data_IF_858839981336
#
_entry.id   IF_858839981336
#
_cell.length_a   1.000
_cell.length_b   1.000
_cell.length_c   1.000
_cell.angle_alpha   90.00
_cell.angle_beta   90.00
_cell.angle_gamma   90.00
#
_symmetry.space_group_name_H-M   'P 1'
#
loop_
_entity.id
_entity.type
_entity.pdbx_description
1 polymer ?
#
# COMPACT_ATOMS: atom_id res chain seq x y z
N UNK A 1 29.70 -11.77 41.37
CA UNK A 1 28.49 -10.90 41.07
C UNK A 1 27.59 -11.71 40.47
N UNK A 2 26.07 -11.26 41.11
CA UNK A 2 25.28 -12.41 40.71
C UNK A 2 24.53 -12.45 39.92
N UNK A 3 24.29 -12.11 39.25
CA UNK A 3 22.94 -11.67 38.18
C UNK A 3 21.42 -12.67 38.15
N UNK A 4 21.10 -12.50 39.23
CA UNK A 4 20.02 -13.15 39.50
C UNK A 4 18.74 -12.20 38.24
N UNK A 5 18.45 -12.59 37.41
CA UNK A 5 17.18 -11.98 36.32
C UNK A 5 16.35 -12.30 37.39
N UNK A 6 15.16 -10.92 38.04
CA UNK A 6 13.97 -11.31 38.46
C UNK A 6 13.16 -11.32 37.07
N UNK A 7 12.93 -12.79 37.07
CA UNK A 7 11.71 -12.90 36.08
C UNK A 7 10.36 -12.00 37.06
N UNK A 8 10.13 -11.08 36.89
CA UNK A 8 8.68 -10.70 37.16
C UNK A 8 7.49 -11.60 36.70
N UNK A 9 7.11 -12.34 37.85
CA UNK A 9 5.77 -13.40 37.58
C UNK A 9 4.50 -12.36 36.94
N UNK A 10 4.50 -11.84 36.05
CA UNK A 10 3.67 -11.33 35.22
C UNK A 10 2.29 -11.87 35.76
N UNK A 11 1.33 -10.96 36.98
CA UNK A 11 0.51 -11.52 37.37
C UNK A 11 -0.85 -11.08 36.72
N UNK A 12 -1.33 -12.54 36.01
CA UNK A 12 -2.67 -12.68 35.04
C UNK A 12 -3.59 -11.90 35.96
N UNK A 13 -3.94 -11.18 34.86
CA UNK A 13 -5.25 -10.24 35.50
C UNK A 13 -6.25 -10.81 34.16
N UNK A 14 -6.88 -11.76 35.37
CA UNK A 14 -8.18 -12.95 34.67
C UNK A 14 -9.45 -11.79 34.10
N UNK A 15 -10.10 -10.72 34.74
CA UNK A 15 -10.90 -10.12 34.27
C UNK A 15 -10.72 -9.68 32.69
N UNK A 16 -9.13 -8.83 32.60
CA UNK A 16 -8.53 -8.33 31.18
C UNK A 16 -8.45 -9.83 30.55
N UNK A 17 -7.92 -10.76 31.24
CA UNK A 17 -7.80 -11.50 29.98
C UNK A 17 -8.94 -12.40 29.27
N UNK A 18 -10.52 -11.98 30.05
CA UNK A 18 -11.91 -12.27 29.76
C UNK A 18 -12.03 -11.55 28.79
N UNK A 19 -11.78 -10.13 29.14
CA UNK A 19 -12.13 -9.19 27.90
C UNK A 19 -11.35 -9.67 26.85
N UNK A 20 -10.25 -9.83 26.79
CA UNK A 20 -9.24 -10.34 25.49
C UNK A 20 -9.93 -10.70 24.60
N UNK A 21 -10.51 -12.63 25.42
CA UNK A 21 -10.59 -13.43 24.89
C UNK A 21 -11.97 -13.20 24.02
N UNK A 22 -13.42 -12.84 24.75
CA UNK A 22 -14.30 -12.31 24.37
C UNK A 22 -14.14 -10.71 23.13
N UNK A 23 -13.50 -10.21 23.12
CA UNK A 23 -12.86 -9.31 22.02
C UNK A 23 -12.40 -10.29 20.99
N UNK A 24 -11.59 -11.05 21.12
CA UNK A 24 -10.55 -12.03 19.62
C UNK A 24 -11.86 -13.03 19.29
N UNK A 25 -12.86 -13.07 19.70
CA UNK A 25 -13.88 -14.12 19.50
C UNK A 25 -14.86 -13.59 18.33
N UNK A 26 -14.93 -11.89 18.73
CA UNK A 26 -15.77 -11.06 17.88
C UNK A 26 -15.10 -11.32 16.31
N UNK A 27 -13.70 -11.01 16.72
CA UNK A 27 -13.27 -11.13 15.55
C UNK A 27 -12.87 -12.55 14.31
N UNK A 28 -12.40 -13.58 15.43
CA UNK A 28 -12.00 -14.98 14.93
C UNK A 28 -13.58 -15.47 14.17
N UNK A 29 -14.73 -15.14 14.92
CA UNK A 29 -16.01 -15.74 14.71
C UNK A 29 -16.54 -15.67 13.02
N UNK A 30 -16.55 -14.57 13.08
CA UNK A 30 -16.58 -14.14 10.91
C UNK A 30 -15.48 -14.32 10.30
N UNK A 31 -14.12 -15.20 10.82
CA UNK A 31 -13.11 -15.22 9.87
C UNK A 31 -13.25 -16.76 9.50
N UNK A 32 -13.66 -17.37 11.10
CA UNK A 32 -14.31 -18.80 10.60
C UNK A 32 -15.27 -19.46 9.99
N UNK A 33 -16.56 -18.77 10.34
CA UNK A 33 -17.48 -18.73 9.25
C UNK A 33 -17.20 -18.52 7.62
N UNK A 34 -16.77 -17.46 6.94
CA UNK A 34 -16.07 -17.73 6.03
C UNK A 34 -15.40 -18.40 5.40
N UNK A 35 -14.54 -19.23 6.68
CA UNK A 35 -13.48 -20.48 5.63
C UNK A 35 -14.88 -21.37 5.39
N UNK A 36 -15.65 -21.99 6.88
CA UNK A 36 -16.93 -23.11 6.80
C UNK A 36 -17.73 -22.62 5.53
N UNK A 37 -18.03 -21.39 5.41
CA UNK A 37 -18.90 -21.24 4.49
C UNK A 37 -18.11 -21.41 3.40
N UNK A 38 -16.83 -21.45 2.64
CA UNK A 38 -16.37 -21.56 1.26
C UNK A 38 -16.07 -22.93 1.17
N UNK A 39 -16.29 -23.60 1.82
CA UNK A 39 -16.21 -25.13 1.67
C UNK A 39 -17.46 -25.94 1.22
N UNK A 40 -18.82 -25.47 1.80
CA UNK A 40 -19.90 -25.96 1.93
C UNK A 40 -20.19 -25.89 0.70
N UNK A 41 -21.35 -26.93 0.74
CA UNK A 41 -22.81 -26.67 -0.86
C UNK A 41 -23.39 -25.75 -0.20
N UNK A 42 -23.79 -25.42 -1.56
CA UNK A 42 -24.78 -24.10 -1.17
C UNK A 42 -26.28 -24.59 -0.85
N UNK A 43 -26.74 -26.14 -1.47
CA UNK A 43 -27.94 -26.49 -0.25
C UNK A 43 -27.75 -26.90 1.11
N UNK A 44 -26.28 -26.76 1.59
CA UNK A 44 -26.23 -26.51 3.20
C UNK A 44 -26.82 -25.50 3.69
N UNK A 45 -26.55 -23.94 2.94
CA UNK A 45 -26.56 -22.56 3.64
C UNK A 45 -28.25 -22.45 3.31
N UNK A 46 -29.38 -22.92 2.64
CA UNK A 46 -30.57 -22.60 2.48
C UNK A 46 -31.46 -22.98 3.13
N UNK A 47 -31.23 -24.28 4.36
CA UNK A 47 -31.89 -24.87 4.92
C UNK A 47 -32.40 -24.88 6.53
N UNK A 48 -31.28 -23.99 6.90
CA UNK A 48 -31.63 -23.74 8.14
C UNK A 48 -30.67 -22.50 9.26
N UNK A 49 -30.78 -21.76 9.87
CA UNK A 49 -29.35 -20.98 10.47
C UNK A 49 -28.56 -22.12 11.52
N UNK A 50 -28.65 -23.55 11.50
CA UNK A 50 -27.95 -24.12 12.09
C UNK A 50 -26.98 -24.62 10.97
N UNK A 51 -27.66 -25.51 9.97
CA UNK A 51 -26.51 -25.34 8.74
C UNK A 51 -26.16 -24.82 8.62
N UNK A 52 -26.00 -23.01 8.86
CA UNK A 52 -25.07 -22.36 8.27
C UNK A 52 -23.34 -22.31 9.71
N UNK A 53 -24.21 -22.53 10.72
CA UNK A 53 -23.08 -22.36 11.98
C UNK A 53 -22.53 -23.88 11.60
N UNK A 54 -23.20 -24.77 11.43
CA UNK A 54 -22.52 -26.13 11.52
C UNK A 54 -20.79 -26.31 10.31
N UNK A 55 -19.94 -27.33 10.85
CA UNK A 55 -19.21 -27.35 10.14
C UNK A 55 -19.77 -28.38 8.50
N UNK A 56 -19.10 -28.29 7.54
CA UNK A 56 -19.59 -28.85 6.17
C UNK A 56 -20.14 -30.45 6.38
N UNK A 57 -20.90 -30.83 5.89
CA UNK A 57 -21.27 -32.12 5.47
C UNK A 57 -20.61 -33.02 4.84
N UNK A 58 -20.28 -32.22 3.75
CA UNK A 58 -19.45 -32.64 2.85
C UNK A 58 -18.12 -31.57 2.14
N UNK A 59 -17.53 -31.72 2.61
CA UNK A 59 -16.30 -30.60 1.87
C UNK A 59 -15.98 -30.33 0.14
N UNK A 60 -16.57 -29.08 0.10
CA UNK A 60 -16.54 -28.69 -1.30
C UNK A 60 -16.14 -27.59 -1.89
N UNK A 61 -15.33 -27.84 -3.09
CA UNK A 61 -14.62 -26.81 -3.85
C UNK A 61 -15.52 -25.85 -4.70
N UNK A 62 -16.54 -26.76 -4.94
CA UNK A 62 -17.87 -25.59 -6.19
C UNK A 62 -17.74 -24.01 -5.73
N UNK A 63 -17.80 -24.22 -4.58
CA UNK A 63 -18.08 -22.44 -4.47
C UNK A 63 -17.00 -21.39 -4.54
N UNK A 64 -15.37 -22.18 -4.78
CA UNK A 64 -14.44 -21.65 -5.65
C UNK A 64 -14.33 -21.54 -6.69
N UNK A 65 -15.11 -22.96 -7.50
CA UNK A 65 -15.09 -22.93 -9.61
C UNK A 65 -15.92 -21.86 -9.85
N UNK A 66 -17.23 -21.88 -8.51
CA UNK A 66 -18.13 -20.98 -9.51
C UNK A 66 -17.82 -19.62 -8.71
N UNK A 67 -16.93 -19.10 -7.82
CA UNK A 67 -16.77 -17.13 -7.51
C UNK A 67 -15.70 -17.13 -8.96
N UNK A 68 -14.80 -18.06 -9.49
CA UNK A 68 -13.44 -18.07 -10.43
C UNK A 68 -14.18 -17.74 -11.59
N UNK A 69 -15.75 -18.45 -12.04
CA UNK A 69 -16.14 -18.51 -13.35
C UNK A 69 -17.24 -16.92 -13.30
N UNK A 70 -18.01 -16.99 -11.84
CA UNK A 70 -18.61 -15.18 -11.91
C UNK A 70 -17.71 -14.48 -11.53
N UNK A 71 -16.35 -14.54 -11.23
CA UNK A 71 -15.86 -12.76 -11.61
C UNK A 71 -14.77 -12.66 -12.55
N UNK A 72 -14.99 -14.01 -13.61
CA UNK A 72 -13.66 -13.84 -14.50
C UNK A 72 -12.42 -14.04 -13.68
N UNK A 73 -12.33 -14.59 -12.73
CA UNK A 73 -11.13 -14.58 -12.03
C UNK A 73 -9.54 -14.48 -12.35
N UNK A 74 -9.32 -14.85 -13.42
CA UNK A 74 -8.12 -14.76 -14.11
C UNK A 74 -7.54 -13.68 -15.03
N UNK A 75 -8.84 -12.59 -15.58
CA UNK A 75 -8.41 -11.29 -16.16
C UNK A 75 -8.60 -10.74 -15.29
N UNK A 76 -9.29 -10.81 -13.90
CA UNK A 76 -9.34 -9.59 -12.83
C UNK A 76 -7.99 -9.65 -12.16
N UNK A 77 -7.69 -10.60 -12.19
CA UNK A 77 -6.20 -11.17 -11.32
C UNK A 77 -5.49 -10.32 -12.54
N UNK A 78 -5.16 -10.45 -13.83
CA UNK A 78 -4.34 -9.82 -14.75
C UNK A 78 -4.46 -8.29 -14.65
N UNK A 79 -5.66 -7.96 -14.65
CA UNK A 79 -5.76 -6.60 -14.45
C UNK A 79 -4.76 -6.23 -13.18
N UNK A 80 -5.41 -6.94 -11.81
CA UNK A 80 -4.76 -6.07 -10.65
C UNK A 80 -3.62 -6.09 -11.20
N UNK A 81 -2.93 -7.00 -10.81
CA UNK A 81 -1.18 -7.02 -11.39
C UNK A 81 -1.00 -6.39 -11.95
N UNK A 82 -1.07 -5.71 -13.74
CA UNK A 82 -0.74 -5.35 -14.68
C UNK A 82 -1.08 -4.08 -14.05
N UNK A 83 -2.13 -3.37 -13.19
CA UNK A 83 -2.18 -1.93 -12.84
C UNK A 83 -1.36 -1.34 -11.69
N UNK A 84 -1.15 -2.54 -10.85
CA UNK A 84 -0.10 -2.62 -9.55
C UNK A 84 1.01 -2.78 -10.10
N UNK A 85 1.64 -3.36 -10.74
CA UNK A 85 2.98 -3.53 -10.72
C UNK A 85 3.38 -2.13 -12.15
N UNK A 86 2.62 -1.72 -12.86
CA UNK A 86 2.92 -0.29 -13.60
C UNK A 86 2.81 1.14 -12.78
N UNK A 87 1.88 0.72 -11.92
CA UNK A 87 1.66 2.14 -10.94
C UNK A 87 2.75 2.07 -9.67
N UNK A 88 3.47 1.26 -9.34
CA UNK A 88 4.50 0.79 -8.44
C UNK A 88 5.67 1.39 -8.98
N UNK A 89 5.93 1.07 -10.22
CA UNK A 89 7.49 1.31 -11.16
C UNK A 89 7.13 2.75 -11.33
N UNK A 90 6.08 3.40 -12.13
CA UNK A 90 5.93 5.02 -12.05
C UNK A 90 6.28 5.81 -11.32
N UNK A 91 5.79 4.99 -9.44
CA UNK A 91 5.47 5.51 -7.99
C UNK A 91 7.43 5.68 -7.97
N UNK A 92 7.31 4.65 -7.91
CA UNK A 92 8.98 4.77 -7.82
C UNK A 92 10.10 5.55 -8.41
N UNK A 93 9.71 5.48 -9.88
CA UNK A 93 10.91 6.47 -10.82
C UNK A 93 10.21 7.88 -10.68
N UNK A 94 9.16 8.17 -10.97
CA UNK A 94 8.49 9.76 -10.78
C UNK A 94 8.61 10.64 -9.35
N UNK A 95 7.94 9.56 -8.58
CA UNK A 95 8.31 10.15 -6.79
C UNK A 95 9.50 10.00 -6.18
N UNK A 96 10.59 9.54 -6.98
CA UNK A 96 11.82 9.98 -6.17
C UNK A 96 12.65 10.65 -6.96
N UNK A 97 12.47 11.30 -8.34
CA UNK A 97 12.94 11.32 -8.85
C UNK A 97 12.55 13.28 -8.46
N UNK A 98 11.20 13.59 -8.26
CA UNK A 98 10.80 14.45 -7.60
C UNK A 98 10.78 14.83 -6.05
N UNK A 99 10.85 13.93 -5.38
CA UNK A 99 11.34 13.66 -4.19
C UNK A 99 13.27 14.30 -4.11
N UNK A 100 13.75 14.07 -5.23
CA UNK A 100 15.15 13.85 -5.04
C UNK A 100 15.58 16.00 -5.43
N UNK A 101 14.54 16.47 -6.37
CA UNK A 101 14.38 17.40 -6.90
C UNK A 101 13.70 18.34 -5.60
N UNK A 102 13.14 17.80 -5.28
CA UNK A 102 12.34 18.63 -3.82
C UNK A 102 13.47 19.04 -2.53
N UNK A 103 13.70 17.62 -1.99
CA UNK A 103 14.42 17.06 -0.87
C UNK A 103 15.77 18.03 -1.54
N UNK A 104 16.53 18.04 -2.38
CA UNK A 104 18.06 18.64 -2.33
C UNK A 104 17.68 20.57 -2.52
N UNK A 105 16.68 20.30 -2.91
CA UNK A 105 16.65 22.30 -3.38
C UNK A 105 15.45 23.18 -2.32
N UNK A 106 14.80 22.07 -1.64
CA UNK A 106 13.83 23.00 -0.89
C UNK A 106 14.46 24.01 0.34
N UNK A 107 15.26 23.46 0.85
CA UNK A 107 16.30 24.38 1.65
C UNK A 107 16.79 26.20 1.25
N UNK A 108 17.58 26.25 0.29
CA UNK A 108 17.55 26.91 -0.77
C UNK A 108 17.13 27.96 -1.84
N UNK A 109 15.62 27.25 -1.91
CA UNK A 109 14.80 27.66 -3.48
C UNK A 109 13.53 28.18 -2.72
N UNK A 110 13.11 28.93 -2.72
CA UNK A 110 11.15 29.71 -2.34
C UNK A 110 10.55 28.71 -2.63
N UNK A 111 10.71 28.53 -4.84
CA UNK A 111 10.09 27.87 -5.30
C UNK A 111 9.81 26.66 -5.02
N UNK A 112 11.21 25.65 -4.78
CA UNK A 112 11.31 23.99 -4.25
C UNK A 112 10.28 23.87 -3.47
N UNK A 113 10.37 24.38 -2.10
CA UNK A 113 9.96 24.88 -0.80
C UNK A 113 7.95 24.87 -1.14
N UNK A 114 7.93 25.95 -2.02
CA UNK A 114 5.99 26.33 -2.11
C UNK A 114 5.68 24.78 -3.41
N UNK A 115 6.48 24.39 -4.20
CA UNK A 115 5.87 22.94 -4.75
C UNK A 115 6.13 21.79 -3.66
N UNK A 116 6.86 21.75 -3.13
CA UNK A 116 6.94 20.73 -1.86
C UNK A 116 5.51 21.20 -0.78
N UNK A 117 5.36 22.26 -0.47
CA UNK A 117 4.11 22.43 0.36
C UNK A 117 2.94 21.88 -0.52
N UNK A 118 2.66 22.14 -1.74
CA UNK A 118 1.44 22.20 -2.44
C UNK A 118 1.67 20.89 -3.02
N UNK A 119 2.87 19.86 -3.12
CA UNK A 119 2.08 18.53 -3.30
C UNK A 119 1.68 17.78 -1.63
N UNK A 120 2.57 17.90 -0.84
CA UNK A 120 2.58 17.24 0.45
C UNK A 120 1.00 17.59 0.92
N UNK A 121 0.21 18.91 0.64
CA UNK A 121 -0.95 19.75 1.06
C UNK A 121 -2.17 18.62 0.22
N UNK A 122 -2.02 18.07 -0.96
CA UNK A 122 -2.76 16.48 -1.17
C UNK A 122 -3.03 15.36 -0.46
N UNK A 123 -2.33 15.53 0.37
CA UNK A 123 -2.23 14.37 1.06
C UNK A 123 -4.01 14.34 2.33
N UNK A 124 -3.96 16.06 2.11
CA UNK A 124 -5.22 16.82 3.56
C UNK A 124 -6.47 16.81 2.73
N UNK A 125 -6.63 16.28 1.24
CA UNK A 125 -8.37 16.07 0.99
C UNK A 125 -8.46 14.73 0.70
N UNK A 126 -9.41 14.37 1.06
CA UNK A 126 -10.30 13.32 1.63
C UNK A 126 -10.21 12.68 0.37
N UNK A 127 -9.85 11.15 -0.63
CA UNK A 127 -10.43 10.59 -1.39
C UNK A 127 -11.97 10.41 -1.96
N UNK A 128 -12.83 10.50 -0.86
CA UNK A 128 -14.41 10.27 -0.89
C UNK A 128 -14.95 11.48 -1.63
N UNK A 129 -14.18 12.63 -1.38
CA UNK A 129 -14.65 13.71 -2.14
C UNK A 129 -14.62 14.01 -3.26
N UNK A 130 -13.35 13.33 -3.82
CA UNK A 130 -12.80 13.19 -5.32
C UNK A 130 -13.26 12.22 -6.29
N UNK A 131 -13.66 11.37 -5.44
CA UNK A 131 -14.03 9.65 -6.40
C UNK A 131 -14.68 10.49 -7.03
N UNK A 132 -16.13 11.28 -6.81
CA UNK A 132 -17.10 11.43 -7.94
C UNK A 132 -16.89 12.30 -9.43
N UNK A 133 -16.53 13.48 -9.06
CA UNK A 133 -15.34 14.41 -9.90
C UNK A 133 -14.53 13.85 -10.43
N UNK A 134 -13.99 12.96 -9.98
CA UNK A 134 -12.86 12.17 -10.76
C UNK A 134 -13.48 11.07 -12.18
N UNK A 135 -14.70 10.35 -11.36
CA UNK A 135 -15.12 9.00 -12.16
C UNK A 135 -15.62 10.04 -13.44
N UNK A 136 -16.45 10.95 -13.13
CA UNK A 136 -16.59 11.88 -14.33
C UNK A 136 -15.67 12.56 -15.45
N UNK A 137 -14.79 13.30 -14.54
CA UNK A 137 -13.42 13.54 -15.66
C UNK A 137 -12.93 12.87 -15.85
N UNK A 138 -12.54 11.97 -16.07
CA UNK A 138 -11.75 10.66 -16.47
C UNK A 138 -12.87 9.84 -17.59
N UNK A 139 -13.90 9.94 -17.14
CA UNK A 139 -14.97 9.50 -18.47
C UNK A 139 -14.80 10.30 -19.55
N UNK A 140 -15.03 12.07 -19.28
CA UNK A 140 -15.48 13.02 -20.40
C UNK A 140 -14.31 13.11 -21.08
N UNK A 141 -12.85 12.85 -20.32
CA UNK A 141 -11.61 12.21 -20.90
C UNK A 141 -11.13 11.23 -21.99
N UNK A 142 -11.59 10.23 -22.10
CA UNK A 142 -11.76 9.18 -22.48
C UNK A 142 -10.49 8.23 -22.14
N UNK A 143 -10.21 8.36 -20.52
CA UNK A 143 -9.52 7.82 -19.61
C UNK A 143 -10.26 6.50 -18.41
N UNK A 144 -11.85 6.33 -18.79
CA UNK A 144 -12.29 5.30 -18.18
C UNK A 144 -11.94 3.94 -18.42
N UNK A 145 -10.80 3.67 -18.32
CA UNK A 145 -9.76 2.49 -18.37
C UNK A 145 -8.86 2.30 -17.67
N UNK A 146 -7.48 1.07 -17.78
CA UNK A 146 -6.78 0.56 -16.85
C UNK A 146 -5.91 1.89 -16.88
N UNK A 147 -5.20 2.67 -17.97
CA UNK A 147 -4.62 3.45 -18.10
C UNK A 147 -4.67 4.71 -17.49
N UNK A 148 -6.26 5.27 -16.85
CA UNK A 148 -6.49 6.69 -16.59
C UNK A 148 -6.38 6.32 -14.90
N UNK A 149 -6.82 4.85 -14.62
CA UNK A 149 -6.91 4.46 -12.74
C UNK A 149 -5.33 4.37 -12.56
N UNK A 150 -4.56 3.97 -13.12
CA UNK A 150 -2.67 4.04 -12.97
C UNK A 150 -2.27 5.38 -13.02
N UNK A 151 -3.03 6.43 -14.08
CA UNK A 151 -2.35 8.01 -13.84
C UNK A 151 -2.99 8.57 -12.82
N UNK A 152 -4.37 8.21 -12.10
CA UNK A 152 -5.01 8.70 -10.86
C UNK A 152 -4.19 8.15 -9.75
N UNK A 153 -3.77 6.83 -9.56
CA UNK A 153 -2.93 6.38 -8.72
C UNK A 153 -1.62 6.88 -8.45
N UNK A 154 -0.74 6.83 -9.66
CA UNK A 154 0.33 7.96 -9.51
C UNK A 154 0.27 9.59 -8.94
N UNK A 155 -0.85 10.16 -9.36
CA UNK A 155 -1.31 11.29 -8.50
C UNK A 155 -1.13 11.11 -7.34
N UNK A 156 -2.18 10.13 -6.66
CA UNK A 156 -2.43 10.09 -5.50
C UNK A 156 -1.83 9.88 -4.61
N UNK A 157 -0.59 9.17 -4.77
CA UNK A 157 0.31 8.34 -4.07
C UNK A 157 1.65 9.61 -3.80
N UNK A 158 1.28 10.82 -5.01
CA UNK A 158 2.53 11.35 -4.87
C UNK A 158 2.71 12.27 -3.66
N UNK A 159 2.11 12.51 -3.31
CA UNK A 159 2.12 13.48 -1.59
C UNK A 159 2.77 12.60 -0.59
N UNK A 160 2.30 11.51 -0.45
CA UNK A 160 3.21 10.88 0.63
C UNK A 160 4.33 10.03 0.35
N UNK A 161 4.44 9.52 -0.88
CA UNK A 161 6.06 9.02 -1.51
C UNK A 161 7.13 10.02 -1.96
N UNK A 162 6.42 11.33 -2.04
CA UNK A 162 7.35 12.46 -2.22
C UNK A 162 7.96 12.78 -0.25
N UNK A 163 6.53 12.94 -0.23
CA UNK A 163 7.58 13.38 1.39
C UNK A 163 8.28 11.73 1.86
N UNK A 164 7.94 10.71 1.88
CA UNK A 164 9.31 9.47 2.29
C UNK A 164 10.28 9.81 1.62
N UNK A 165 10.31 10.16 0.07
CA UNK A 165 11.60 10.29 -0.58
C UNK A 165 12.39 11.26 -0.19
N UNK A 166 11.65 12.82 -0.01
CA UNK A 166 12.45 14.08 0.70
C UNK A 166 12.64 13.63 1.90
N UNK A 167 12.31 13.15 2.64
CA UNK A 167 12.70 12.56 4.49
C UNK A 167 13.75 11.92 4.26
N UNK A 168 13.83 11.00 3.56
CA UNK A 168 15.13 9.99 3.07
C UNK A 168 16.61 10.44 2.79
N UNK A 169 16.37 11.79 2.13
CA UNK A 169 17.57 12.29 1.53
C UNK A 169 18.01 12.89 2.79
N UNK A 170 17.10 13.19 3.45
CA UNK A 170 17.55 14.09 4.46
C UNK A 170 19.34 13.36 5.23
N UNK A 171 19.52 12.22 5.06
CA UNK A 171 20.11 10.71 5.57
C UNK A 171 21.13 10.81 4.84
N UNK A 172 21.54 10.81 3.05
CA UNK A 172 22.05 10.93 2.91
C UNK A 172 23.26 11.98 2.30
N UNK A 173 24.46 11.77 2.58
CA UNK A 173 25.54 13.02 2.46
C UNK A 173 25.39 13.57 1.14
N UNK A 174 25.31 14.81 1.35
CA UNK A 174 25.49 15.45 0.46
C UNK A 174 26.77 15.65 -0.84
N UNK A 175 27.80 15.49 0.33
CA UNK A 175 29.32 15.05 -0.47
C UNK A 175 29.65 13.67 -1.09
N UNK A 176 28.62 12.95 -0.91
CA UNK A 176 28.49 12.01 -2.38
C UNK A 176 28.14 12.59 -4.18
N UNK A 177 27.16 13.19 -3.69
CA UNK A 177 26.61 13.89 -4.66
C UNK A 177 27.66 15.73 -5.29
N UNK A 178 28.75 16.00 -4.20
CA UNK A 178 29.71 16.81 -4.32
C UNK A 178 30.92 16.18 -5.33
N UNK A 179 31.06 15.16 -4.45
CA UNK A 179 32.23 14.18 -5.08
C UNK A 179 31.98 13.15 -6.22
N UNK A 180 31.01 12.81 -6.88
CA UNK A 180 30.38 13.02 -8.53
C UNK A 180 31.02 13.97 -9.51
N UNK A 181 29.91 15.43 -8.46
CA UNK A 181 30.93 16.59 -9.20
C UNK A 181 32.12 16.70 -10.05
N UNK A 182 32.84 16.49 -8.94
CA UNK A 182 34.16 16.60 -9.29
C UNK A 182 34.44 16.07 -10.27
N UNK A 183 34.19 14.74 -9.76
CA UNK A 183 34.46 13.69 -11.26
C UNK A 183 33.83 13.69 -12.72
N UNK A 184 33.22 14.59 -12.41
CA UNK A 184 32.49 15.27 -13.86
C UNK A 184 31.62 14.30 -14.26
N UNK A 185 31.01 14.00 -13.55
CA UNK A 185 29.37 13.53 -13.58
C UNK A 185 28.34 14.67 -13.47
N UNK A 186 27.25 14.56 -14.26
CA UNK A 186 26.34 15.38 -14.83
C UNK A 186 25.12 15.27 -13.55
N UNK A 187 24.14 15.79 -12.82
CA UNK A 187 23.47 15.89 -12.11
C UNK A 187 22.41 14.49 -12.04
N UNK A 188 22.31 14.31 -13.47
CA UNK A 188 21.49 13.16 -13.89
C UNK A 188 21.84 11.78 -13.87
N UNK A 189 23.50 11.66 -13.99
CA UNK A 189 23.99 10.93 -14.12
C UNK A 189 24.64 10.74 -12.65
N UNK A 190 24.36 11.37 -11.63
CA UNK A 190 24.53 11.59 -9.99
C UNK A 190 23.31 11.12 -9.22
N UNK A 191 22.50 10.97 -9.83
CA UNK A 191 20.95 11.07 -9.68
C UNK A 191 20.84 9.32 -10.07
N UNK A 192 20.74 9.13 -11.06
CA UNK A 192 20.65 7.46 -11.62
C UNK A 192 22.09 6.77 -11.56
N UNK A 193 23.01 7.07 -10.92
CA UNK A 193 23.79 5.88 -11.12
C UNK A 193 24.60 6.17 -9.39
N UNK A 194 24.12 7.08 -8.40
CA UNK A 194 24.39 7.10 -7.06
C UNK A 194 23.23 7.34 -5.98
N UNK A 195 22.26 8.07 -6.50
CA UNK A 195 21.47 8.14 -5.32
C UNK A 195 20.32 7.03 -5.71
N UNK A 196 19.96 6.70 -6.83
CA UNK A 196 18.57 6.15 -6.94
C UNK A 196 19.13 4.99 -6.33
N UNK A 197 19.91 4.30 -6.80
CA UNK A 197 20.69 3.30 -6.41
C UNK A 197 20.90 2.86 -4.25
N UNK A 198 21.07 3.84 -3.84
CA UNK A 198 21.33 4.25 -2.39
C UNK A 198 20.02 4.45 -1.53
N UNK A 199 19.07 4.49 -2.49
CA UNK A 199 17.38 4.69 -2.31
C UNK A 199 16.78 3.39 -2.32
N UNK A 200 17.36 2.07 -2.46
CA UNK A 200 16.77 0.83 -2.65
C UNK A 200 16.05 0.52 -1.23
N UNK A 201 16.42 0.82 -0.05
CA UNK A 201 15.63 0.19 1.05
C UNK A 201 14.15 1.18 1.00
N UNK A 202 14.52 2.79 0.61
CA UNK A 202 13.04 3.35 0.02
C UNK A 202 12.18 3.19 -0.68
N UNK A 203 12.77 2.66 -2.09
CA UNK A 203 11.98 2.27 -3.11
C UNK A 203 11.69 0.60 -2.28
N UNK A 204 11.90 -0.22 -2.19
CA UNK A 204 11.22 -0.93 -1.20
C UNK A 204 10.25 -0.67 -0.40
N UNK A 205 10.32 0.25 0.64
CA UNK A 205 9.07 0.74 1.09
C UNK A 205 7.68 1.34 0.35
N UNK A 206 7.93 2.42 -0.66
CA UNK A 206 7.34 3.07 -1.41
C UNK A 206 6.49 2.01 -2.35
N UNK A 207 7.38 0.63 -2.67
CA UNK A 207 6.70 -0.76 -3.32
C UNK A 207 5.44 -1.18 -2.39
N UNK A 208 6.21 -1.37 -1.57
CA UNK A 208 4.93 -2.07 -0.29
C UNK A 208 3.74 -1.04 -0.25
N UNK A 209 4.13 -0.24 0.57
CA UNK A 209 2.80 1.00 0.68
C UNK A 209 2.18 1.16 -0.39
N UNK A 210 2.91 1.25 -1.98
CA UNK A 210 1.93 1.64 -2.55
C UNK A 210 1.03 0.46 -3.40
N UNK A 211 1.87 -0.99 -3.56
CA UNK A 211 1.03 -2.05 -3.72
C UNK A 211 0.01 -2.76 -3.12
N UNK A 212 0.36 -2.34 -1.77
CA UNK A 212 -1.08 -2.49 -0.98
C UNK A 212 -1.97 -1.94 -0.99
N UNK A 213 -1.95 -0.83 -1.03
CA UNK A 213 -3.38 0.39 -1.88
C UNK A 213 -3.70 0.55 -2.95
N UNK A 214 -2.81 -0.21 -4.30
CA UNK A 214 -3.29 -0.28 -5.54
C UNK A 214 -3.79 -1.80 -5.61
N UNK A 215 -3.91 -2.43 -4.67
CA UNK A 215 -4.11 -4.19 -5.32
C UNK A 215 -5.52 -4.60 -4.45
N UNK A 216 -6.36 -3.21 -3.88
CA UNK A 216 -7.52 -3.46 -3.30
C UNK A 216 -8.61 -3.17 -4.19
#
# INVERSE_FOLDING_TARGET
>A
MNNKKVVDKVKTNWPVMVLLILGLSTIVFPLYMAVVIAFKQPSEMTNSISGILSLPSKWSLDNFTQAMEVTDFWRSLGNSVLITVVTVVLCIVLHSLLGYAIGRNRAHSKFYKLVYLFVVSGMFVPFAILMMPLAKQTAEMGLANWAGVIILYVVFYMPMNVLLYSGYLVNIPIALEEAAEVDGATTWGTYWKIIFPIMKPMHATVAIITALAVWN
#
